data_IF_506431773910
#
_entry.id   IF_506431773910
#
_cell.length_a   1.000
_cell.length_b   1.000
_cell.length_c   1.000
_cell.angle_alpha   90.00
_cell.angle_beta   90.00
_cell.angle_gamma   90.00
#
_symmetry.space_group_name_H-M   'P 1'
#
loop_
_entity.id
_entity.type
_entity.pdbx_description
1 polymer ?
#
# COMPACT_ATOMS: atom_id res chain seq x y z
N UNK A 1 13.08 -12.42 28.07
CA UNK A 1 13.04 -12.24 26.94
C UNK A 1 12.37 -10.76 26.57
N UNK A 2 12.80 -10.50 25.60
CA UNK A 2 12.58 -9.27 25.22
C UNK A 2 11.14 -9.21 24.50
N UNK A 3 10.45 -8.01 24.64
CA UNK A 3 9.34 -7.80 24.31
C UNK A 3 9.34 -8.00 22.78
N UNK A 4 8.33 -8.67 21.92
CA UNK A 4 8.29 -8.82 20.32
C UNK A 4 8.12 -7.38 19.71
N UNK A 5 9.26 -7.22 19.45
CA UNK A 5 9.68 -5.79 18.57
C UNK A 5 8.91 -5.72 17.36
N UNK A 6 7.75 -5.04 17.48
CA UNK A 6 7.24 -4.72 16.39
C UNK A 6 8.04 -4.11 15.10
N UNK A 7 8.49 -4.90 14.54
CA UNK A 7 9.14 -4.31 13.28
C UNK A 7 8.80 -3.63 11.55
N UNK A 8 7.18 -4.22 11.88
CA UNK A 8 6.49 -3.95 11.18
C UNK A 8 5.97 -2.35 11.12
N UNK A 9 5.53 -2.01 12.57
CA UNK A 9 5.06 -1.04 13.10
C UNK A 9 6.25 0.00 12.95
N UNK A 10 7.61 -0.10 13.37
CA UNK A 10 8.56 0.69 13.10
C UNK A 10 9.24 0.88 11.91
N UNK A 11 9.40 -0.05 10.62
CA UNK A 11 9.77 0.11 9.19
C UNK A 11 8.37 0.60 8.46
N UNK A 12 7.09 0.73 9.06
CA UNK A 12 5.61 1.29 8.71
C UNK A 12 6.21 2.96 8.55
N UNK A 13 6.65 3.23 10.41
CA UNK A 13 6.94 4.32 10.54
C UNK A 13 8.34 5.71 9.66
N UNK A 14 9.21 4.45 9.30
CA UNK A 14 10.51 5.17 8.29
C UNK A 14 10.04 5.60 7.19
N UNK A 15 8.80 4.24 6.63
CA UNK A 15 9.05 4.58 5.44
C UNK A 15 7.66 5.58 4.76
N UNK A 16 7.23 5.71 6.09
CA UNK A 16 6.02 6.89 6.31
C UNK A 16 6.74 8.59 6.20
N UNK A 17 7.50 8.56 6.16
CA UNK A 17 8.45 9.66 6.52
C UNK A 17 9.20 9.95 5.56
N UNK A 18 9.22 9.46 4.29
CA UNK A 18 10.33 9.34 3.03
C UNK A 18 9.83 10.84 2.11
N UNK A 19 8.74 11.29 1.86
CA UNK A 19 7.86 11.85 1.20
C UNK A 19 8.49 11.82 -0.05
N UNK A 20 9.29 12.45 -0.49
CA UNK A 20 10.27 12.50 -1.33
C UNK A 20 12.04 12.08 -1.29
N UNK A 21 12.73 11.51 -0.74
CA UNK A 21 13.32 11.64 -0.49
C UNK A 21 14.06 9.66 -1.17
N UNK A 22 15.29 9.42 -0.79
CA UNK A 22 15.40 8.03 -1.50
C UNK A 22 16.49 7.68 -0.69
N UNK A 23 15.72 6.12 0.17
CA UNK A 23 16.70 5.84 1.06
C UNK A 23 17.50 4.27 0.20
N UNK A 24 18.61 3.73 1.08
CA UNK A 24 19.61 2.70 0.92
C UNK A 24 19.65 1.81 1.89
N UNK A 25 18.64 0.77 1.34
CA UNK A 25 18.55 -0.15 1.98
C UNK A 25 19.30 -1.41 2.13
N UNK A 26 19.71 -1.86 3.76
CA UNK A 26 21.10 -2.79 3.52
C UNK A 26 20.55 -4.16 4.28
N UNK A 27 21.15 -4.86 4.30
CA UNK A 27 21.08 -6.19 4.94
C UNK A 27 21.85 -5.90 6.25
N UNK A 28 21.60 -5.73 7.09
CA UNK A 28 22.36 -5.79 8.68
C UNK A 28 22.99 -6.90 8.83
N UNK A 29 24.38 -7.26 9.39
CA UNK A 29 25.35 -8.15 10.15
C UNK A 29 24.80 -8.37 11.62
N UNK A 30 24.68 -9.57 11.80
CA UNK A 30 24.81 -9.99 12.47
C UNK A 30 25.42 -9.20 13.98
N UNK A 31 24.37 -8.98 14.66
CA UNK A 31 25.31 -7.98 16.38
C UNK A 31 24.46 -6.79 16.25
N UNK A 32 24.16 -6.14 14.85
CA UNK A 32 23.97 -4.82 14.51
C UNK A 32 22.66 -5.01 15.04
N UNK A 33 21.61 -5.47 15.41
CA UNK A 33 19.89 -5.52 16.21
C UNK A 33 19.24 -6.02 14.77
N UNK A 34 17.95 -5.92 15.04
CA UNK A 34 17.08 -6.37 13.93
C UNK A 34 16.68 -4.93 13.13
N UNK A 35 16.44 -3.81 13.05
CA UNK A 35 15.82 -2.93 12.38
C UNK A 35 16.63 -1.31 12.74
N UNK A 36 17.43 -0.70 11.77
CA UNK A 36 18.28 0.58 12.22
C UNK A 36 17.43 1.69 11.26
N UNK A 37 18.11 3.24 11.38
CA UNK A 37 17.97 3.98 10.55
C UNK A 37 18.62 4.98 10.71
N UNK A 38 19.70 5.19 9.85
CA UNK A 38 20.77 6.58 10.15
C UNK A 38 20.42 7.53 8.88
N UNK A 39 19.64 8.84 8.91
CA UNK A 39 19.50 8.95 8.15
C UNK A 39 18.65 9.11 6.87
N UNK A 40 19.06 8.59 5.84
CA UNK A 40 18.28 7.98 4.54
C UNK A 40 18.83 6.30 4.17
N UNK A 41 19.50 6.46 5.03
CA UNK A 41 20.31 4.48 5.09
C UNK A 41 19.10 3.93 6.22
N UNK A 42 18.79 2.40 6.01
CA UNK A 42 17.98 1.73 6.71
C UNK A 42 18.73 0.45 6.66
N UNK A 43 19.34 0.05 7.74
CA UNK A 43 19.54 -1.19 8.14
C UNK A 43 18.59 -2.47 8.70
N UNK A 44 17.85 -3.51 8.20
CA UNK A 44 17.36 -4.29 7.96
C UNK A 44 17.80 -5.70 8.08
N UNK A 45 17.45 -6.96 9.08
CA UNK A 45 17.98 -8.02 9.05
C UNK A 45 16.50 -8.62 8.35
N UNK A 46 17.63 -9.75 7.56
CA UNK A 46 16.45 -10.52 6.66
C UNK A 46 15.16 -11.11 7.44
N UNK A 47 15.83 -11.62 8.71
CA UNK A 47 14.09 -12.39 9.63
C UNK A 47 13.54 -10.98 9.85
N UNK A 48 13.82 -9.81 10.24
CA UNK A 48 13.07 -8.83 10.60
C UNK A 48 12.07 -8.44 9.16
N UNK A 49 12.47 -8.29 7.97
CA UNK A 49 12.27 -8.10 6.98
C UNK A 49 10.98 -8.76 6.33
N UNK A 50 11.42 -10.38 6.50
CA UNK A 50 10.19 -11.37 6.32
C UNK A 50 9.45 -11.39 7.52
N UNK A 51 9.47 -10.86 8.35
CA UNK A 51 7.82 -10.87 9.62
C UNK A 51 7.65 -9.22 9.04
N UNK A 52 7.92 -8.68 8.46
CA UNK A 52 7.30 -7.40 7.99
C UNK A 52 6.46 -7.88 6.82
N UNK A 53 7.27 -8.45 5.57
CA UNK A 53 6.45 -8.92 4.39
C UNK A 53 5.41 -10.16 5.39
N UNK A 54 4.95 -10.69 5.57
CA UNK A 54 4.13 -11.52 6.11
C UNK A 54 3.02 -10.96 6.58
N UNK A 55 3.47 -9.85 7.95
CA UNK A 55 2.38 -8.48 8.46
C UNK A 55 1.98 -7.98 7.31
N UNK A 56 2.54 -7.17 6.17
CA UNK A 56 1.74 -6.62 5.38
C UNK A 56 1.16 -7.83 4.44
N UNK A 57 1.50 -8.78 3.92
CA UNK A 57 0.50 -9.47 2.88
C UNK A 57 -0.71 -10.11 3.82
N UNK A 58 -0.67 -9.85 5.04
CA UNK A 58 -1.92 -10.42 5.86
C UNK A 58 -2.59 -9.42 5.78
N UNK A 59 -2.76 -7.85 5.95
CA UNK A 59 -3.11 -6.82 5.89
C UNK A 59 -3.65 -6.45 4.24
N UNK A 60 -3.05 -7.04 3.10
CA UNK A 60 -3.27 -6.94 1.66
C UNK A 60 -4.41 -7.48 1.63
N UNK A 61 -4.14 -9.13 2.08
CA UNK A 61 -5.29 -10.22 1.89
C UNK A 61 -6.28 -10.20 2.35
N UNK A 62 -6.37 -9.47 3.51
CA UNK A 62 -7.73 -9.19 4.31
C UNK A 62 -8.51 -8.04 3.40
N UNK A 63 -7.78 -7.51 3.18
CA UNK A 63 -8.87 -5.77 2.23
C UNK A 63 -9.22 -6.44 0.74
N UNK A 64 -8.46 -7.61 0.13
CA UNK A 64 -9.28 -8.08 -1.09
C UNK A 64 -10.17 -8.71 -0.97
N UNK A 65 -9.96 -9.89 0.74
CA UNK A 65 -11.51 -9.90 0.88
C UNK A 65 -12.27 -9.19 1.23
N UNK A 66 -12.49 -8.53 1.79
CA UNK A 66 -13.54 -7.61 1.98
C UNK A 66 -13.60 -6.22 1.09
N UNK A 67 -12.90 -6.20 0.21
CA UNK A 67 -13.32 -5.08 -1.24
C UNK A 67 -14.03 -6.10 -1.79
N UNK A 68 -13.96 -7.71 -2.04
CA UNK A 68 -14.76 -8.38 -2.75
C UNK A 68 -16.14 -8.86 -2.14
N UNK A 69 -16.37 -8.45 -0.75
CA UNK A 69 -17.71 -8.67 0.24
C UNK A 69 -18.44 -7.35 -0.52
N UNK A 70 -17.85 -5.98 -0.43
CA UNK A 70 -18.59 -4.79 -0.71
C UNK A 70 -18.87 -5.21 -2.49
N UNK A 71 -17.88 -5.79 -3.22
CA UNK A 71 -18.84 -5.99 -4.51
C UNK A 71 -19.38 -6.76 -4.98
N UNK A 72 -20.02 -7.54 -4.43
CA UNK A 72 -21.38 -8.93 -4.28
C UNK A 72 -22.39 -7.95 -4.79
N UNK A 73 -23.14 -7.89 -5.49
CA UNK A 73 -24.17 -7.39 -6.12
C UNK A 73 -25.19 -8.20 -5.53
N UNK A 74 -26.42 -7.67 -4.47
CA UNK A 74 -27.61 -8.08 -4.30
C UNK A 74 -28.02 -9.34 -4.70
N UNK A 75 -27.65 -10.51 -4.98
CA UNK A 75 -28.25 -11.47 -6.02
C UNK A 75 -29.86 -11.47 -5.75
N UNK A 76 -30.57 -10.41 -6.64
CA UNK A 76 -32.12 -10.60 -6.36
C UNK A 76 -32.43 -12.40 -6.40
N UNK A 77 -33.36 -12.25 -5.51
CA UNK A 77 -34.70 -13.25 -5.26
C UNK A 77 -35.28 -12.64 -6.21
N UNK A 78 -35.65 -13.44 -7.68
CA UNK A 78 -37.40 -13.29 -8.16
C UNK A 78 -38.16 -13.85 -7.46
N UNK A 79 -39.07 -12.85 -6.46
CA UNK A 79 -40.83 -13.87 -6.92
C UNK A 79 -41.58 -12.35 -7.09
N UNK A 80 -42.13 -12.18 -7.67
CA UNK A 80 -42.77 -11.10 -7.79
C UNK A 80 -44.20 -11.14 -7.00
N UNK A 81 -44.70 -10.11 -6.30
CA UNK A 81 -46.32 -9.54 -6.52
C UNK A 81 -46.10 -8.16 -6.02
N UNK A 82 -47.06 -7.50 -6.34
CA UNK A 82 -47.52 -5.96 -6.60
C UNK A 82 -48.08 -5.66 -5.45
N UNK A 83 -47.93 -4.49 -4.69
CA UNK A 83 -49.06 -3.47 -4.60
C UNK A 83 -48.12 -2.14 -4.18
N UNK A 84 -48.40 -0.91 -4.14
CA UNK A 84 -48.51 0.52 -3.98
C UNK A 84 -48.16 0.52 -2.49
N UNK A 85 -47.24 1.85 -2.36
CA UNK A 85 -47.50 2.62 -0.92
C UNK A 85 -46.37 3.05 -0.55
N UNK A 86 -46.13 4.65 -0.81
CA UNK A 86 -44.96 5.35 0.03
C UNK A 86 -45.11 5.30 1.84
N UNK A 87 -44.55 5.70 2.14
CA UNK A 87 -43.05 7.00 2.27
C UNK A 87 -42.02 6.02 2.96
N UNK A 88 -40.44 6.98 2.48
CA UNK A 88 -39.48 7.28 3.09
C UNK A 88 -39.61 6.58 4.77
N UNK A 89 -38.33 5.76 4.93
CA UNK A 89 -37.57 5.58 6.58
C UNK A 89 -35.98 5.19 5.94
N UNK A 90 -35.15 5.42 6.72
CA UNK A 90 -33.63 5.58 6.75
C UNK A 90 -33.09 4.40 6.30
N UNK A 91 -32.08 5.01 5.62
CA UNK A 91 -31.41 3.70 5.45
C UNK A 91 -30.04 3.53 6.04
N UNK A 92 -30.16 2.65 6.98
CA UNK A 92 -29.52 2.60 8.13
C UNK A 92 -28.02 2.25 7.89
N UNK A 93 -26.93 2.90 7.48
CA UNK A 93 -25.67 2.95 7.13
C UNK A 93 -24.82 1.87 8.40
N UNK A 94 -24.43 0.86 7.42
CA UNK A 94 -23.71 -0.02 8.66
C UNK A 94 -22.37 0.98 9.55
N UNK A 95 -22.75 0.40 10.66
CA UNK A 95 -21.47 1.45 11.45
C UNK A 95 -20.29 1.51 11.33
N UNK A 96 -19.67 2.49 10.41
CA UNK A 96 -18.76 3.16 10.14
C UNK A 96 -17.78 2.90 11.41
N UNK A 97 -16.70 1.82 11.53
CA UNK A 97 -15.95 0.85 12.30
C UNK A 97 -14.99 1.96 11.97
N UNK A 98 -14.94 3.20 12.43
CA UNK A 98 -13.68 4.24 12.59
C UNK A 98 -11.86 3.27 12.50
N UNK A 99 -11.92 2.14 13.59
CA UNK A 99 -10.57 1.82 13.56
C UNK A 99 -10.50 1.17 12.30
N UNK A 100 -11.58 0.23 11.72
CA UNK A 100 -11.28 -0.47 10.75
C UNK A 100 -11.01 0.03 9.61
N UNK A 101 -11.41 1.32 8.99
CA UNK A 101 -11.01 2.22 8.20
C UNK A 101 -9.91 3.00 8.23
N UNK A 102 -9.41 3.57 9.60
CA UNK A 102 -7.88 3.59 9.67
C UNK A 102 -7.13 2.71 9.40
N UNK A 103 -7.30 1.48 9.81
CA UNK A 103 -6.30 0.42 9.61
C UNK A 103 -6.18 0.20 7.85
N UNK A 104 -7.04 0.57 7.30
CA UNK A 104 -7.22 0.16 5.54
C UNK A 104 -6.98 1.27 4.60
N UNK A 105 -6.83 2.62 5.21
CA UNK A 105 -6.55 3.81 5.06
C UNK A 105 -5.07 3.83 3.16
N UNK A 106 -5.70 4.36 2.43
CA UNK A 106 -4.96 4.37 1.21
C UNK A 106 -3.66 4.21 1.78
N UNK A 107 -2.96 5.21 2.69
CA UNK A 107 -1.48 5.41 3.17
C UNK A 107 -0.51 4.52 3.94
N UNK A 108 -1.85 3.41 4.21
CA UNK A 108 -1.19 2.44 4.96
C UNK A 108 -1.27 1.18 3.31
N UNK A 109 -1.77 0.73 2.95
CA UNK A 109 -2.06 -0.07 1.77
C UNK A 109 -0.73 0.37 1.00
N UNK A 110 -0.33 1.81 0.41
CA UNK A 110 0.98 2.07 -0.17
C UNK A 110 2.02 1.34 0.58
N UNK A 111 2.16 1.44 2.39
CA UNK A 111 3.27 1.51 2.71
C UNK A 111 3.91 -0.39 2.88
N UNK A 112 2.37 -0.85 2.92
CA UNK A 112 2.02 -2.49 3.03
C UNK A 112 2.30 -3.05 1.41
N UNK A 113 2.23 -2.47 0.23
CA UNK A 113 2.56 -2.94 -0.92
C UNK A 113 4.06 -2.61 -1.40
N UNK A 114 4.58 -1.37 -0.71
CA UNK A 114 5.81 -0.99 -0.58
C UNK A 114 6.85 -2.05 0.37
N UNK A 115 6.11 -2.96 1.70
CA UNK A 115 6.87 -3.98 2.12
C UNK A 115 7.27 -5.47 1.48
N UNK A 116 5.93 -5.08 0.62
CA UNK A 116 5.69 -6.19 0.08
C UNK A 116 6.86 -6.45 -1.02
N UNK A 117 7.07 -5.47 -1.89
CA UNK A 117 8.23 -5.09 -2.88
C UNK A 117 9.49 -5.43 -2.14
N UNK A 118 9.78 -4.41 -1.12
CA UNK A 118 11.11 -4.56 -0.75
C UNK A 118 11.68 -5.93 -0.39
N UNK A 119 10.71 -7.33 -0.04
CA UNK A 119 11.17 -8.24 0.13
C UNK A 119 11.38 -9.07 -1.67
N UNK A 120 10.12 -8.97 -2.27
CA UNK A 120 9.67 -9.51 -3.02
C UNK A 120 9.53 -8.70 -4.55
N UNK A 121 10.62 -8.45 -5.47
CA UNK A 121 11.06 -7.53 -6.58
C UNK A 121 9.50 -7.98 -7.77
N UNK A 122 9.22 -9.31 -7.98
CA UNK A 122 8.02 -9.74 -8.51
C UNK A 122 6.56 -9.69 -7.77
N UNK A 123 6.45 -9.10 -6.96
CA UNK A 123 4.79 -9.20 -6.50
C UNK A 123 4.08 -8.12 -7.28
N UNK A 124 3.81 -8.93 -8.44
CA UNK A 124 2.58 -8.11 -9.19
C UNK A 124 1.59 -7.60 -8.87
N UNK A 125 0.98 -8.24 -7.99
CA UNK A 125 -0.52 -7.68 -7.02
C UNK A 125 -0.13 -6.57 -6.47
N UNK A 126 0.88 -6.23 -5.85
CA UNK A 126 1.34 -4.27 -5.46
C UNK A 126 1.74 -4.05 -6.35
N UNK A 127 2.55 -3.77 -7.20
CA UNK A 127 2.95 -2.81 -8.62
C UNK A 127 1.94 -2.62 -9.08
N UNK A 128 0.58 -3.64 -9.28
CA UNK A 128 -0.98 -2.95 -10.71
C UNK A 128 -1.59 -2.21 -9.20
N UNK A 129 -1.39 -3.10 -7.75
CA UNK A 129 -2.17 -1.80 -7.03
C UNK A 129 -1.98 -0.31 -7.14
N UNK A 130 -0.30 -0.23 -7.05
CA UNK A 130 -0.10 1.14 -7.14
C UNK A 130 0.13 1.63 -8.21
N UNK A 131 0.41 1.08 -9.53
CA UNK A 131 -0.29 2.16 -10.98
C UNK A 131 -1.78 2.20 -10.67
N UNK A 132 -3.35 1.50 -10.07
CA UNK A 132 -4.56 1.63 -9.83
C UNK A 132 -4.32 2.88 -9.65
N UNK A 133 -3.96 2.62 -8.05
CA UNK A 133 -3.65 4.30 -7.55
C UNK A 133 -3.31 5.78 -8.35
N UNK A 134 -2.39 5.54 -8.99
CA UNK A 134 -1.88 6.67 -9.58
C UNK A 134 -2.85 6.69 -10.85
N UNK A 135 -4.01 6.08 -11.39
CA UNK A 135 -4.23 6.02 -12.63
C UNK A 135 -5.88 7.17 -12.36
N UNK A 136 -6.53 6.34 -10.94
CA UNK A 136 -7.17 7.33 -10.27
C UNK A 136 -6.98 8.77 -10.02
N UNK A 137 -5.69 9.08 -9.34
CA UNK A 137 -5.67 10.02 -8.85
C UNK A 137 -5.47 10.82 -10.62
N UNK A 138 -4.91 10.15 -11.42
CA UNK A 138 -4.66 10.97 -12.87
C UNK A 138 -6.08 11.27 -13.23
N UNK A 139 -7.07 10.22 -13.51
CA UNK A 139 -8.67 10.63 -13.62
C UNK A 139 -9.35 11.81 -12.60
N UNK A 140 -9.13 11.67 -11.23
CA UNK A 140 -9.71 12.73 -10.64
C UNK A 140 -9.09 14.30 -10.75
N UNK A 141 -7.76 14.50 -11.56
CA UNK A 141 -7.08 15.50 -11.61
C UNK A 141 -7.84 16.14 -13.13
N UNK A 142 -8.57 15.18 -14.08
CA UNK A 142 -9.12 15.53 -15.44
C UNK A 142 -10.69 16.14 -14.96
N UNK A 143 -11.40 15.33 -13.96
CA UNK A 143 -12.84 15.71 -13.47
C UNK A 143 -12.52 16.70 -13.03
N UNK A 144 -11.44 17.67 -11.87
CA UNK A 144 -11.55 18.42 -11.23
C UNK A 144 -11.64 20.03 -12.03
N UNK A 145 -12.68 20.60 -10.73
CA UNK A 145 -12.55 22.16 -11.36
C UNK A 145 -11.61 22.90 -11.23
N UNK A 146 -11.53 23.99 -11.42
CA UNK A 146 -9.96 25.04 -11.76
C UNK A 146 -10.09 25.82 -10.31
N UNK A 147 -8.99 25.30 -9.64
CA UNK A 147 -9.04 25.10 -8.09
C UNK A 147 -8.44 24.19 -6.85
N UNK A 148 -8.68 23.21 -7.03
CA UNK A 148 -8.37 22.29 -6.46
C UNK A 148 -7.10 21.75 -6.69
N UNK A 149 -6.58 21.53 -5.15
CA UNK A 149 -5.00 20.66 -5.32
C UNK A 149 -4.85 20.03 -5.90
N UNK A 150 -3.72 19.79 -7.41
CA UNK A 150 -3.45 18.50 -7.63
C UNK A 150 -2.43 17.94 -7.03
N UNK A 151 -3.07 16.83 -6.65
CA UNK A 151 -2.06 15.53 -6.27
C UNK A 151 -1.71 14.98 -6.63
N UNK A 152 -1.80 14.57 -8.06
CA UNK A 152 -1.45 13.81 -8.94
C UNK A 152 0.78 13.63 -9.33
N UNK A 153 1.03 15.09 -9.52
CA UNK A 153 2.52 15.24 -9.20
C UNK A 153 3.02 15.03 -8.18
N UNK A 154 3.02 15.44 -7.18
CA UNK A 154 3.55 15.16 -6.05
C UNK A 154 3.34 13.61 -5.53
N UNK A 155 2.33 12.75 -5.41
CA UNK A 155 2.76 11.21 -5.28
C UNK A 155 3.15 10.93 -7.04
N UNK A 156 2.94 11.17 -8.05
CA UNK A 156 3.82 10.42 -9.18
C UNK A 156 5.18 10.45 -8.46
N UNK A 157 5.76 12.02 -7.97
CA UNK A 157 7.31 12.35 -7.65
C UNK A 157 7.78 11.17 -6.68
N UNK A 158 6.91 10.91 -5.51
CA UNK A 158 7.16 9.86 -4.71
C UNK A 158 7.22 8.67 -5.15
N UNK A 159 6.65 7.99 -6.31
CA UNK A 159 6.60 7.09 -6.92
C UNK A 159 7.73 6.54 -7.26
N UNK A 160 8.54 7.52 -7.83
CA UNK A 160 9.57 7.76 -8.60
C UNK A 160 10.87 7.61 -7.06
N UNK A 161 11.08 8.41 -6.33
CA UNK A 161 11.24 8.34 -5.37
C UNK A 161 11.71 7.08 -4.68
N UNK A 162 10.26 5.90 -4.62
CA UNK A 162 10.11 5.00 -4.42
C UNK A 162 10.92 3.78 -4.95
N UNK A 163 11.03 3.92 -6.60
CA UNK A 163 10.98 3.31 -7.42
C UNK A 163 12.74 3.16 -7.44
N UNK A 164 13.20 4.35 -7.21
CA UNK A 164 14.73 4.34 -6.95
C UNK A 164 15.20 4.19 -5.73
N UNK A 165 14.52 4.20 -4.64
CA UNK A 165 15.07 3.39 -3.26
C UNK A 165 15.39 1.72 -3.31
N UNK A 166 14.07 1.10 -4.45
CA UNK A 166 14.57 -0.23 -3.96
C UNK A 166 15.42 -0.68 -5.26
N UNK A 167 15.47 -0.05 -6.12
CA UNK A 167 16.44 -0.50 -7.66
C UNK A 167 17.77 0.14 -7.02
N UNK A 168 18.15 1.30 -5.97
CA UNK A 168 19.23 1.57 -6.26
C UNK A 168 20.33 0.84 -4.93
N UNK A 169 18.97 -0.14 -3.62
CA UNK A 169 19.50 -0.77 -2.70
C UNK A 169 20.00 -2.07 -2.98
N UNK A 170 21.15 -2.28 -1.92
CA UNK A 170 21.54 -4.13 -2.43
C UNK A 170 20.63 -4.98 -2.01
N UNK A 171 18.96 -5.10 -2.83
CA UNK A 171 18.07 -5.84 -2.45
C UNK A 171 18.47 -7.40 -3.49
N UNK A 172 18.02 -8.28 -2.83
CA UNK A 172 18.20 -9.75 -3.85
C UNK A 172 17.67 -9.63 -5.45
N UNK A 173 17.79 -9.61 -6.26
CA UNK A 173 17.30 -9.67 -7.41
C UNK A 173 16.33 -8.39 -8.40
N UNK A 174 16.62 -7.41 -7.50
CA UNK A 174 15.57 -6.22 -7.45
C UNK A 174 15.69 -5.61 -8.76
N UNK A 175 17.58 -5.53 -8.74
CA UNK A 175 18.53 -4.54 -10.16
C UNK A 175 17.88 -5.64 -11.23
N UNK A 176 17.41 -6.78 -11.06
CA UNK A 176 17.26 -7.59 -12.26
C UNK A 176 15.52 -7.97 -12.63
N UNK A 177 14.57 -7.03 -11.82
CA UNK A 177 13.20 -7.55 -11.76
C UNK A 177 12.98 -7.20 -13.16
N UNK A 178 12.44 -7.65 -14.20
CA UNK A 178 11.52 -7.18 -15.61
C UNK A 178 10.16 -6.53 -14.78
N UNK A 179 9.61 -7.04 -13.58
CA UNK A 179 8.40 -6.09 -13.18
C UNK A 179 8.65 -5.03 -12.70
N UNK A 180 9.47 -4.60 -11.86
CA UNK A 180 10.11 -2.98 -11.35
C UNK A 180 10.68 -2.53 -12.34
N UNK A 181 11.79 -3.07 -13.21
CA UNK A 181 11.82 -1.70 -14.31
C UNK A 181 11.23 -1.66 -14.91
N UNK A 182 9.82 -2.55 -15.64
CA UNK A 182 8.21 -2.47 -16.57
C UNK A 182 7.71 -1.22 -15.50
N UNK A 183 7.52 -1.26 -14.11
CA UNK A 183 7.06 -0.42 -13.91
C UNK A 183 7.29 0.94 -13.12
N UNK A 184 8.94 1.13 -13.39
CA UNK A 184 9.70 2.59 -13.52
C UNK A 184 9.13 3.27 -14.79
N UNK A 185 9.52 2.43 -15.79
CA UNK A 185 9.87 2.51 -17.34
C UNK A 185 8.01 3.23 -17.38
N UNK A 186 7.10 2.64 -17.12
CA UNK A 186 5.06 3.18 -16.44
C UNK A 186 5.44 4.60 -15.68
N UNK A 187 5.96 4.55 -14.77
CA UNK A 187 5.89 6.16 -13.83
C UNK A 187 6.80 7.41 -14.75
N UNK A 188 7.69 7.15 -15.48
CA UNK A 188 8.39 7.88 -16.41
C UNK A 188 7.66 8.66 -17.33
#
# INVERSE_FOLDING_TARGET
MSAPEDYHATLTKILSSRGNQIFDIHFLPEGFGDLLQEGHEIGITKKALVQCFIKARQILSSLSSLEQLRRKPETGSNEEHVSLGAPREDASQPPRNSNIDQKYSPQTLLLQTEILLLLDSEHLTACNWRKRRLCALKEQKQSQCPGSANHYPPTLHTEISFTTTILRSPLHRHTKSPVLWYHRKWTM
#
